data_IF_122357831467
#
_entry.id   IF_122357831467
#
_cell.length_a   1.000
_cell.length_b   1.000
_cell.length_c   1.000
_cell.angle_alpha   90.00
_cell.angle_beta   90.00
_cell.angle_gamma   90.00
#
_symmetry.space_group_name_H-M   'P 1'
#
loop_
_entity.id
_entity.type
_entity.pdbx_description
1 polymer ?
#
# COMPACT_ATOMS: atom_id res chain seq x y z
N UNK A 1 -48.89 -24.75 25.55
CA UNK A 1 -47.23 -24.78 25.65
C UNK A 1 -46.94 -24.09 24.09
N UNK A 2 -46.16 -22.77 24.26
CA UNK A 2 -45.35 -21.99 23.31
C UNK A 2 -45.50 -22.39 22.04
N UNK A 3 -46.08 -21.67 21.12
CA UNK A 3 -46.19 -21.33 19.75
C UNK A 3 -45.69 -20.04 19.12
N UNK A 4 -45.41 -19.22 20.28
CA UNK A 4 -44.99 -17.54 20.47
C UNK A 4 -42.95 -17.67 20.38
N UNK A 5 -42.42 -18.55 21.27
CA UNK A 5 -41.18 -18.68 21.43
C UNK A 5 -40.93 -18.99 20.09
N UNK A 6 -41.30 -19.59 19.14
CA UNK A 6 -40.53 -20.31 17.71
C UNK A 6 -40.42 -19.15 16.81
N UNK A 7 -41.51 -18.33 16.67
CA UNK A 7 -41.89 -17.00 15.84
C UNK A 7 -40.86 -16.23 16.09
N UNK A 8 -40.60 -16.05 17.40
CA UNK A 8 -39.15 -15.16 18.31
C UNK A 8 -37.77 -15.70 17.89
N UNK A 9 -37.59 -17.00 17.85
CA UNK A 9 -36.64 -17.08 17.44
C UNK A 9 -36.24 -17.36 16.13
N UNK A 10 -37.21 -17.41 14.80
CA UNK A 10 -36.92 -17.47 13.48
C UNK A 10 -36.78 -15.96 13.30
N UNK A 11 -37.11 -15.43 13.68
CA UNK A 11 -36.86 -13.65 13.31
C UNK A 11 -35.52 -13.08 13.66
N UNK A 12 -34.94 -14.02 14.98
CA UNK A 12 -33.75 -13.48 15.35
C UNK A 12 -32.47 -14.34 14.63
N UNK A 13 -33.09 -15.39 13.94
CA UNK A 13 -32.17 -16.50 13.01
C UNK A 13 -31.84 -15.60 11.23
N UNK A 14 -33.38 -15.18 11.60
CA UNK A 14 -33.28 -14.44 10.20
C UNK A 14 -32.41 -13.05 9.79
N UNK A 15 -32.55 -11.93 11.40
CA UNK A 15 -31.54 -11.06 11.43
C UNK A 15 -30.54 -11.20 11.39
N UNK A 16 -29.80 -11.80 12.33
CA UNK A 16 -28.68 -12.29 12.29
C UNK A 16 -27.64 -12.79 11.37
N UNK A 17 -28.63 -13.61 10.19
CA UNK A 17 -27.95 -13.85 8.93
C UNK A 17 -28.39 -12.96 7.86
N UNK A 18 -29.41 -11.92 8.02
CA UNK A 18 -29.15 -10.43 7.26
C UNK A 18 -27.84 -9.49 7.58
N UNK A 19 -27.56 -9.50 8.75
CA UNK A 19 -26.44 -8.96 9.40
C UNK A 19 -25.02 -9.15 9.09
N UNK A 20 -25.24 -10.78 8.58
CA UNK A 20 -23.89 -11.55 8.41
C UNK A 20 -23.59 -11.35 6.90
N UNK A 21 -25.08 -11.07 6.31
CA UNK A 21 -24.98 -10.22 4.81
C UNK A 21 -24.14 -9.47 4.49
N UNK A 22 -24.78 -8.36 5.35
CA UNK A 22 -24.27 -6.83 4.94
C UNK A 22 -22.56 -6.84 5.39
N UNK A 23 -22.56 -7.01 6.41
CA UNK A 23 -20.99 -7.11 6.93
C UNK A 23 -20.20 -7.54 5.30
N UNK A 24 -20.42 -8.81 5.24
CA UNK A 24 -19.75 -10.01 3.98
C UNK A 24 -19.88 -8.88 2.70
N UNK A 25 -20.65 -8.21 2.55
CA UNK A 25 -20.76 -6.96 1.30
C UNK A 25 -20.15 -5.84 1.38
N UNK A 26 -20.14 -5.37 2.79
CA UNK A 26 -19.22 -3.76 2.99
C UNK A 26 -17.79 -4.56 2.88
N UNK A 27 -17.52 -5.81 3.39
CA UNK A 27 -16.14 -6.36 3.63
C UNK A 27 -15.64 -6.12 2.17
N UNK A 28 -16.11 -7.08 1.09
CA UNK A 28 -16.47 -6.94 -0.16
C UNK A 28 -16.35 -5.60 -1.25
N UNK A 29 -16.91 -4.81 -0.65
CA UNK A 29 -16.82 -3.28 -1.23
C UNK A 29 -15.42 -2.15 -0.77
N UNK A 30 -15.06 -2.92 0.15
CA UNK A 30 -13.82 -1.99 0.92
C UNK A 30 -12.75 -2.67 -0.01
N UNK A 31 -12.69 -3.27 0.14
CA UNK A 31 -11.35 -4.27 -0.47
C UNK A 31 -10.67 -4.22 -1.44
N UNK A 32 -11.05 -3.67 -2.52
CA UNK A 32 -10.92 -3.19 -4.28
C UNK A 32 -10.15 -1.66 -3.72
N UNK A 33 -10.87 -1.28 -2.55
CA UNK A 33 -10.09 0.42 -2.54
C UNK A 33 -9.12 0.28 -1.89
N UNK A 34 -8.85 -0.46 -0.98
CA UNK A 34 -7.61 -0.56 -0.04
C UNK A 34 -6.22 -0.74 -0.75
N UNK A 35 -6.89 -1.75 -1.92
CA UNK A 35 -5.69 -2.29 -2.71
C UNK A 35 -4.80 -1.71 -3.82
N UNK A 36 -5.93 -0.78 -4.08
CA UNK A 36 -5.63 0.56 -5.13
C UNK A 36 -4.91 1.36 -4.11
N UNK A 37 -5.57 2.37 -3.55
CA UNK A 37 -4.39 2.88 -1.88
C UNK A 37 -3.09 2.71 -2.48
N UNK A 38 -3.11 1.40 -1.84
CA UNK A 38 -1.91 0.70 -1.71
C UNK A 38 -0.80 0.64 -2.82
N UNK A 39 -1.02 0.57 -4.29
CA UNK A 39 -0.72 0.59 -5.33
C UNK A 39 -0.60 2.34 -5.41
N UNK A 40 -1.42 2.94 -5.44
CA UNK A 40 -0.82 4.67 -5.95
C UNK A 40 -0.06 4.74 -4.69
N UNK A 41 0.08 4.75 -3.15
CA UNK A 41 1.06 4.97 -2.14
C UNK A 41 2.57 4.40 -3.35
N UNK A 42 2.71 3.26 -2.93
CA UNK A 42 3.77 2.65 -3.86
C UNK A 42 4.14 3.43 -5.01
N UNK A 43 3.84 3.88 -5.81
CA UNK A 43 3.87 4.29 -6.98
C UNK A 43 4.53 5.88 -6.54
N UNK A 44 3.91 6.69 -5.81
CA UNK A 44 4.16 7.69 -5.24
C UNK A 44 5.59 7.35 -4.14
N UNK A 45 5.55 6.65 -3.42
CA UNK A 45 7.15 6.07 -3.09
C UNK A 45 8.19 5.92 -3.99
N UNK A 46 7.59 5.13 -5.41
CA UNK A 46 8.59 4.70 -6.00
C UNK A 46 8.96 6.31 -6.87
N UNK A 47 8.31 6.79 -6.94
CA UNK A 47 8.78 8.52 -7.69
C UNK A 47 9.22 9.14 -6.71
N UNK A 48 8.78 9.12 -5.75
CA UNK A 48 9.67 9.90 -4.25
C UNK A 48 11.17 9.28 -4.66
N UNK A 49 11.25 7.94 -4.74
CA UNK A 49 12.90 7.48 -4.44
C UNK A 49 13.67 7.68 -6.40
N UNK A 50 12.80 8.03 -7.10
CA UNK A 50 13.50 8.04 -8.53
C UNK A 50 13.85 9.53 -8.76
N UNK A 51 12.95 10.52 -7.98
CA UNK A 51 13.34 11.75 -7.76
C UNK A 51 14.88 12.11 -7.21
N UNK A 52 14.43 11.32 -5.83
CA UNK A 52 16.04 10.93 -5.05
C UNK A 52 16.71 10.82 -5.52
N UNK A 53 17.52 9.54 -6.41
CA UNK A 53 18.37 9.05 -6.50
C UNK A 53 18.83 9.52 -7.97
N UNK A 54 17.96 10.52 -8.89
CA UNK A 54 18.03 10.60 -10.48
C UNK A 54 19.43 11.56 -10.54
N UNK A 55 19.70 12.34 -9.41
CA UNK A 55 20.66 12.76 -10.18
C UNK A 55 22.09 12.23 -9.58
N UNK A 56 21.87 11.32 -9.06
CA UNK A 56 23.36 10.33 -8.82
C UNK A 56 22.93 9.41 -10.18
N UNK A 57 22.53 9.43 -10.79
CA UNK A 57 22.23 8.89 -12.02
C UNK A 57 22.38 9.59 -13.53
N UNK A 58 23.10 10.82 -13.04
CA UNK A 58 22.97 11.84 -13.99
C UNK A 58 22.16 12.17 -14.46
N UNK A 59 20.98 12.24 -14.48
CA UNK A 59 19.72 12.87 -14.94
C UNK A 59 19.29 14.06 -14.10
N UNK A 60 19.02 15.24 -14.84
CA UNK A 60 18.68 16.41 -13.80
C UNK A 60 17.38 16.65 -13.00
N UNK A 61 17.05 16.87 -12.22
CA UNK A 61 16.05 17.11 -11.28
C UNK A 61 15.27 18.43 -10.90
N UNK A 62 14.35 19.06 -11.31
CA UNK A 62 14.29 20.61 -10.51
C UNK A 62 14.39 20.58 -9.19
N UNK A 63 13.98 19.50 -8.58
CA UNK A 63 14.00 19.53 -6.76
C UNK A 63 15.08 18.50 -6.18
N UNK A 64 16.26 18.60 -6.95
CA UNK A 64 17.41 17.83 -6.03
C UNK A 64 17.78 19.01 -5.19
N UNK A 65 18.07 20.15 -5.20
CA UNK A 65 18.66 20.71 -4.05
C UNK A 65 17.57 20.36 -2.89
N UNK A 66 16.22 20.16 -2.74
CA UNK A 66 15.63 19.76 -1.78
C UNK A 66 14.96 18.62 -1.04
N UNK A 67 15.66 17.54 -1.62
CA UNK A 67 16.15 16.58 -1.40
C UNK A 67 17.49 15.44 -0.79
N UNK A 68 18.37 16.68 -0.90
CA UNK A 68 19.55 16.23 -0.72
C UNK A 68 19.56 16.05 1.29
N UNK A 69 18.29 16.71 1.79
CA UNK A 69 18.38 16.27 3.27
C UNK A 69 17.77 14.88 4.00
N UNK A 70 17.16 14.48 2.78
CA UNK A 70 16.55 13.13 2.95
C UNK A 70 17.23 11.80 2.74
N UNK A 71 18.18 12.32 1.94
CA UNK A 71 19.19 11.31 1.69
C UNK A 71 19.31 10.19 2.31
N UNK A 72 20.01 11.03 3.72
CA UNK A 72 20.30 9.68 4.92
C UNK A 72 19.01 8.85 4.94
N UNK A 73 18.24 9.28 4.90
CA UNK A 73 16.89 8.55 5.60
C UNK A 73 16.39 7.30 4.17
N UNK A 74 16.53 7.67 2.87
CA UNK A 74 16.16 7.12 2.07
C UNK A 74 16.84 6.06 1.83
N UNK A 75 17.82 6.17 2.38
CA UNK A 75 19.15 5.15 2.29
C UNK A 75 18.88 3.68 2.29
N UNK A 76 18.25 3.25 3.62
CA UNK A 76 18.11 2.92 4.19
C UNK A 76 16.63 1.53 3.63
N UNK A 77 16.08 2.34 2.55
CA UNK A 77 14.89 1.59 1.85
C UNK A 77 15.42 1.73 0.20
N UNK A 78 16.38 2.14 -0.12
CA UNK A 78 16.84 1.88 -1.56
C UNK A 78 17.44 0.52 -1.45
N UNK A 79 17.63 -0.63 -0.80
CA UNK A 79 17.57 -2.13 -1.37
C UNK A 79 16.76 -2.14 -1.83
N UNK A 80 15.59 -2.44 -1.49
CA UNK A 80 14.45 -2.89 -1.51
C UNK A 80 13.43 -2.08 -2.88
N UNK A 81 13.69 -0.69 -2.94
CA UNK A 81 13.33 -0.07 -4.28
C UNK A 81 14.12 -0.52 -5.21
N UNK A 82 15.52 -0.40 -5.28
CA UNK A 82 15.83 -0.75 -6.96
C UNK A 82 15.78 -2.33 -6.92
N UNK A 83 15.70 -3.27 -6.37
CA UNK A 83 15.03 -4.58 -6.48
C UNK A 83 13.62 -4.70 -6.59
N UNK A 84 12.74 -3.78 -6.49
CA UNK A 84 11.17 -3.79 -6.73
C UNK A 84 10.98 -3.15 -8.30
N UNK A 85 11.89 -1.93 -8.47
CA UNK A 85 12.30 -1.69 -9.97
C UNK A 85 12.54 -2.67 -11.15
N UNK A 86 13.23 -3.93 -10.92
CA UNK A 86 14.04 -4.99 -11.24
C UNK A 86 15.30 -4.49 -11.73
N UNK A 87 15.85 -4.09 -11.43
CA UNK A 87 17.39 -3.22 -11.28
C UNK A 87 18.30 -4.43 -11.29
N UNK A 88 18.91 -5.03 -11.76
CA UNK A 88 19.91 -6.22 -11.01
C UNK A 88 20.87 -5.84 -10.34
N UNK A 89 21.28 -4.39 -10.54
CA UNK A 89 22.28 -4.02 -9.89
C UNK A 89 21.96 -2.47 -9.17
N UNK A 90 22.72 -2.10 -7.83
CA UNK A 90 22.63 -0.52 -7.77
C UNK A 90 23.27 0.36 -8.75
N UNK A 91 22.14 1.01 -9.36
CA UNK A 91 22.67 2.35 -10.31
C UNK A 91 23.92 3.41 -9.75
N UNK A 92 23.94 3.30 -8.48
CA UNK A 92 25.08 4.13 -7.92
C UNK A 92 26.23 3.86 -7.62
N UNK A 93 26.92 4.34 -8.51
CA UNK A 93 28.31 4.06 -8.16
C UNK A 93 29.21 3.71 -7.15
N UNK A 94 28.80 4.93 -5.92
CA UNK A 94 29.31 5.25 -4.58
C UNK A 94 28.64 4.10 -3.28
N UNK A 95 27.91 3.66 -3.73
CA UNK A 95 27.22 2.96 -2.51
C UNK A 95 26.64 1.29 -2.96
N UNK A 96 27.40 0.52 -2.19
CA UNK A 96 27.16 -1.20 -2.44
C UNK A 96 25.99 -1.36 -1.41
N UNK A 97 25.10 -1.50 -2.37
CA UNK A 97 23.85 -1.96 -1.79
C UNK A 97 23.80 -3.59 -2.10
N UNK A 98 24.44 -4.01 -2.60
CA UNK A 98 24.66 -5.33 -2.51
C UNK A 98 26.15 -6.33 -2.57
#
# INVERSE_FOLDING_TARGET
MNRNNDEGSAIALWRSRLHRAIQGYDAVLSLPHRREIARELQDEEDLFMLLCFCDMMGIPNPVSDMTLELYPHMLDRFHEWHTRQGMPRSPLAGFRCC
#
